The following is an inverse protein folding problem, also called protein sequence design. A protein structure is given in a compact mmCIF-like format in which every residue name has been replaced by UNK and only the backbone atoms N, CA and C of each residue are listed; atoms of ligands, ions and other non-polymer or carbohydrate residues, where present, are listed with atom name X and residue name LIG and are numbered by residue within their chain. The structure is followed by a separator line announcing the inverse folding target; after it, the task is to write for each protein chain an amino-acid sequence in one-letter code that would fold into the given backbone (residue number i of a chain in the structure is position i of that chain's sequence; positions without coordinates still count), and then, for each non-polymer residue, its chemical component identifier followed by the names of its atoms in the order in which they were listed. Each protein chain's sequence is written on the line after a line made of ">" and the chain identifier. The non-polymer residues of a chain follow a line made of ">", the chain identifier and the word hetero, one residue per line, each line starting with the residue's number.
data_IF_991531291256
#
_entry.id   IF_991531291256
#
_cell.length_a   1.000
_cell.length_b   1.000
_cell.length_c   1.000
_cell.angle_alpha   90.00
_cell.angle_beta   90.00
_cell.angle_gamma   90.00
#
_symmetry.space_group_name_H-M   'P 1'
#
loop_
_entity.id
_entity.type
_entity.pdbx_description
1 polymer ?
#
# COMPACT_ATOMS: atom_id res chain seq x y z
N UNK A 1 -20.83 13.16 -73.99
CA UNK A 1 -20.36 14.14 -73.33
C UNK A 1 -20.35 13.02 -71.95
N UNK A 2 -19.53 12.83 -71.68
CA UNK A 2 -19.27 12.09 -70.44
C UNK A 2 -18.32 12.10 -70.02
N UNK A 3 -18.56 12.00 -67.75
CA UNK A 3 -18.03 12.87 -67.25
C UNK A 3 -16.36 12.37 -67.18
N UNK A 4 -15.29 13.07 -66.55
CA UNK A 4 -14.28 12.93 -66.07
C UNK A 4 -14.07 12.32 -64.82
N UNK A 5 -13.23 10.92 -63.99
CA UNK A 5 -13.67 10.49 -62.62
C UNK A 5 -12.39 11.40 -62.18
N UNK A 6 -13.27 11.45 -60.77
CA UNK A 6 -12.51 11.83 -59.77
C UNK A 6 -11.20 10.87 -59.17
N UNK A 7 -10.15 10.67 -59.35
CA UNK A 7 -8.99 9.78 -59.35
C UNK A 7 -8.11 10.42 -57.84
N UNK A 8 -8.34 9.44 -57.13
CA UNK A 8 -7.50 9.58 -55.61
C UNK A 8 -6.70 10.43 -55.49
N UNK A 9 -6.95 11.03 -54.64
CA UNK A 9 -6.01 12.05 -53.56
C UNK A 9 -5.16 10.86 -52.10
N UNK A 10 -3.70 11.00 -52.82
CA UNK A 10 -2.46 10.03 -52.33
C UNK A 10 -2.84 9.99 -50.87
N UNK A 11 -3.34 9.62 -49.96
CA UNK A 11 -2.59 9.21 -48.87
C UNK A 11 -2.01 8.48 -48.91
N UNK A 12 -0.92 8.37 -49.17
CA UNK A 12 0.91 7.99 -49.20
C UNK A 12 1.67 8.81 -49.46
N UNK A 13 1.88 9.40 -47.88
CA UNK A 13 2.91 10.42 -47.49
C UNK A 13 3.13 10.54 -46.10
N UNK A 14 2.29 10.81 -45.27
CA UNK A 14 2.20 10.86 -43.89
C UNK A 14 3.39 9.94 -42.77
N UNK A 15 3.11 8.72 -43.03
CA UNK A 15 3.53 7.68 -42.58
C UNK A 15 4.85 7.26 -42.79
N UNK A 16 5.54 7.59 -44.02
CA UNK A 16 6.80 7.28 -44.09
C UNK A 16 7.71 8.99 -44.28
N UNK A 17 6.83 9.88 -43.98
CA UNK A 17 7.24 10.91 -43.45
C UNK A 17 7.81 10.94 -41.59
N UNK A 18 6.51 10.61 -41.21
CA UNK A 18 6.74 10.27 -39.72
C UNK A 18 7.79 9.33 -39.09
N UNK A 19 8.15 8.59 -40.06
CA UNK A 19 8.57 7.31 -39.98
C UNK A 19 9.75 7.40 -40.46
N UNK A 20 10.18 8.28 -41.27
CA UNK A 20 11.69 8.88 -41.67
C UNK A 20 12.24 9.87 -40.85
N UNK A 21 10.97 10.80 -40.01
CA UNK A 21 11.48 11.68 -39.01
C UNK A 21 11.95 10.86 -37.67
N UNK A 22 10.63 10.18 -36.99
CA UNK A 22 11.39 9.15 -36.14
C UNK A 22 12.47 8.60 -36.29
N UNK A 23 12.80 8.07 -37.24
CA UNK A 23 14.31 7.49 -37.86
C UNK A 23 15.45 8.36 -37.76
N UNK A 24 14.98 9.11 -38.04
CA UNK A 24 16.32 9.71 -38.09
C UNK A 24 16.71 10.93 -37.05
N UNK A 25 15.37 11.27 -35.92
CA UNK A 25 15.75 11.54 -34.58
C UNK A 25 16.09 10.56 -33.88
N UNK A 26 15.96 8.79 -33.91
CA UNK A 26 16.61 8.24 -33.37
C UNK A 26 18.01 7.33 -33.67
N UNK A 27 18.25 7.77 -35.37
CA UNK A 27 19.63 7.78 -35.84
C UNK A 27 20.64 8.97 -34.98
N UNK A 28 19.99 10.07 -34.85
CA UNK A 28 21.16 10.89 -34.35
C UNK A 28 21.18 11.17 -32.71
N UNK A 29 20.10 10.23 -32.09
CA UNK A 29 20.42 9.65 -30.40
C UNK A 29 21.32 8.74 -30.69
N UNK A 30 21.18 7.68 -31.55
CA UNK A 30 22.61 6.61 -31.85
C UNK A 30 23.64 6.98 -32.06
N UNK A 31 23.96 8.02 -32.73
CA UNK A 31 25.43 8.97 -33.74
C UNK A 31 26.11 9.30 -32.89
N UNK A 32 25.81 9.29 -31.09
CA UNK A 32 26.71 9.68 -30.43
C UNK A 32 27.35 8.42 -29.76
N UNK A 33 28.93 7.83 -29.33
CA UNK A 33 29.31 6.85 -28.94
C UNK A 33 28.56 7.14 -26.97
N UNK A 34 27.53 7.29 -26.58
CA UNK A 34 27.09 7.61 -25.76
C UNK A 34 26.07 5.82 -25.24
N UNK A 35 26.95 5.15 -24.20
CA UNK A 35 26.21 4.52 -23.61
C UNK A 35 24.94 4.45 -23.06
N UNK A 36 24.40 5.62 -23.19
CA UNK A 36 23.20 5.81 -22.68
C UNK A 36 21.42 5.45 -23.49
N UNK A 37 21.02 4.78 -22.52
CA UNK A 37 20.00 4.65 -23.72
C UNK A 37 19.85 3.21 -24.38
N UNK A 38 20.48 2.44 -23.82
CA UNK A 38 21.00 0.86 -24.93
C UNK A 38 19.70 0.17 -25.34
N UNK A 39 19.07 0.38 -24.21
CA UNK A 39 17.30 -0.59 -24.38
C UNK A 39 16.59 0.19 -25.65
N UNK A 40 16.93 1.36 -26.26
CA UNK A 40 16.03 1.77 -27.40
C UNK A 40 16.65 1.90 -28.38
N UNK A 41 17.71 1.17 -28.49
CA UNK A 41 18.93 1.36 -29.43
C UNK A 41 18.40 0.99 -30.88
N UNK A 42 18.23 1.24 -31.80
CA UNK A 42 17.86 0.67 -33.26
C UNK A 42 19.05 -0.21 -33.74
N UNK A 43 20.29 0.19 -33.79
CA UNK A 43 21.37 -0.41 -34.32
C UNK A 43 21.53 -2.17 -33.74
N UNK A 44 21.28 -2.29 -32.48
CA UNK A 44 21.66 -3.25 -31.57
C UNK A 44 20.08 -3.92 -32.07
N UNK A 45 19.13 -3.47 -32.28
CA UNK A 45 17.79 -4.16 -32.96
C UNK A 45 17.63 -4.66 -34.41
N UNK A 46 18.75 -4.13 -35.13
CA UNK A 46 18.97 -4.43 -36.81
C UNK A 46 20.38 -5.30 -36.91
N UNK A 47 20.74 -5.26 -35.98
CA UNK A 47 22.22 -5.96 -36.16
C UNK A 47 21.75 -7.47 -35.51
N UNK A 48 20.52 -7.32 -34.50
CA UNK A 48 20.25 -9.18 -34.09
C UNK A 48 19.49 -9.48 -35.28
N UNK A 49 20.05 -10.49 -35.49
CA UNK A 49 19.37 -11.70 -36.44
C UNK A 49 19.09 -13.24 -35.46
N UNK A 50 19.36 -13.77 -34.23
CA UNK A 50 18.50 -14.36 -33.92
C UNK A 50 17.58 -14.20 -33.25
N UNK A 51 16.72 -15.35 -33.37
CA UNK A 51 15.00 -15.67 -33.13
C UNK A 51 15.16 -16.59 -32.19
N UNK A 52 14.26 -16.31 -30.84
CA UNK A 52 14.50 -17.54 -29.79
C UNK A 52 14.22 -18.45 -30.51
N UNK A 53 14.16 -19.46 -29.74
CA UNK A 53 13.78 -21.21 -30.66
C UNK A 53 12.18 -21.37 -29.93
N UNK A 54 11.94 -22.14 -30.81
CA UNK A 54 10.44 -22.70 -30.40
C UNK A 54 10.53 -23.32 -28.68
N UNK A 55 11.02 -23.67 -28.36
CA UNK A 55 11.65 -24.50 -26.62
C UNK A 55 12.14 -23.21 -25.89
N UNK A 56 12.74 -22.10 -26.18
CA UNK A 56 12.64 -21.36 -25.40
C UNK A 56 11.40 -20.20 -25.16
N UNK A 57 10.80 -20.18 -26.03
CA UNK A 57 9.92 -19.26 -26.19
C UNK A 57 8.58 -20.50 -25.08
N UNK A 58 8.16 -21.74 -25.32
CA UNK A 58 7.46 -22.51 -24.33
C UNK A 58 8.06 -22.28 -23.01
N UNK A 59 9.65 -22.50 -22.68
CA UNK A 59 10.03 -21.86 -21.71
C UNK A 59 9.90 -21.06 -20.86
N UNK A 60 9.49 -19.84 -21.35
CA UNK A 60 9.57 -18.28 -21.07
C UNK A 60 7.85 -18.02 -20.84
N UNK A 61 6.68 -18.44 -21.97
CA UNK A 61 5.55 -18.09 -22.36
C UNK A 61 4.72 -19.21 -21.66
N UNK A 62 5.41 -20.40 -21.38
CA UNK A 62 4.50 -21.43 -21.88
C UNK A 62 3.34 -21.82 -22.24
N UNK A 63 2.02 -22.65 -21.93
CA UNK A 63 1.11 -22.65 -23.14
C UNK A 63 0.50 -21.55 -24.01
N UNK A 64 1.14 -20.27 -23.55
CA UNK A 64 0.83 -19.02 -24.73
C UNK A 64 1.84 -18.55 -25.47
N UNK A 65 2.69 -19.71 -25.78
CA UNK A 65 4.28 -19.23 -26.48
C UNK A 65 3.54 -19.46 -27.84
N UNK A 66 2.67 -20.16 -28.34
CA UNK A 66 1.57 -20.26 -29.63
C UNK A 66 1.41 -18.90 -30.05
N UNK A 67 1.17 -17.70 -29.16
CA UNK A 67 0.96 -16.47 -29.59
C UNK A 67 1.75 -15.44 -29.57
N UNK A 68 3.19 -15.69 -29.51
CA UNK A 68 4.45 -14.82 -29.90
C UNK A 68 4.99 -15.54 -30.80
N UNK A 69 5.27 -15.21 -32.12
CA UNK A 69 5.72 -15.26 -33.02
C UNK A 69 6.57 -13.92 -33.33
N UNK A 70 8.02 -15.02 -33.86
CA UNK A 70 9.31 -13.72 -34.38
C UNK A 70 9.86 -12.89 -33.26
N UNK A 71 10.17 -13.69 -31.88
CA UNK A 71 11.01 -12.54 -30.65
C UNK A 71 11.98 -12.76 -31.31
N UNK A 72 12.52 -11.83 -31.03
CA UNK A 72 14.49 -11.30 -31.43
C UNK A 72 15.17 -11.74 -29.87
N UNK A 73 16.14 -12.26 -30.47
CA UNK A 73 17.16 -12.35 -29.46
C UNK A 73 17.90 -11.09 -29.78
N UNK A 74 18.44 -10.31 -28.25
CA UNK A 74 19.67 -9.18 -29.00
C UNK A 74 20.30 -9.48 -27.75
N UNK A 75 21.72 -9.60 -28.16
CA UNK A 75 23.20 -10.07 -27.52
C UNK A 75 23.38 -8.19 -26.96
N UNK A 76 23.67 -8.15 -25.94
CA UNK A 76 23.98 -7.45 -25.29
C UNK A 76 25.16 -7.45 -24.18
N UNK A 77 25.89 -6.76 -23.50
CA UNK A 77 26.48 -6.96 -22.20
C UNK A 77 25.99 -7.31 -20.91
N UNK A 78 24.77 -7.40 -21.12
CA UNK A 78 23.97 -8.11 -20.00
C UNK A 78 23.93 -9.38 -19.83
N UNK A 79 24.45 -10.26 -18.84
CA UNK A 79 24.55 -11.59 -17.94
C UNK A 79 23.64 -11.63 -16.97
N UNK A 80 23.07 -12.60 -16.56
CA UNK A 80 22.41 -13.23 -15.83
C UNK A 80 22.88 -14.61 -14.92
N UNK A 81 23.30 -14.43 -14.22
CA UNK A 81 23.29 -16.02 -12.81
C UNK A 81 22.42 -15.94 -11.77
N UNK A 82 21.97 -17.23 -11.16
CA UNK A 82 21.34 -16.97 -9.94
C UNK A 82 22.28 -17.55 -9.17
N UNK A 83 22.19 -16.91 -7.70
CA UNK A 83 24.37 -17.66 -6.69
C UNK A 83 23.41 -17.33 -5.16
N UNK A 84 23.98 -18.04 -4.14
CA UNK A 84 23.77 -17.97 -2.90
C UNK A 84 24.99 -17.24 -2.66
N UNK A 85 24.09 -16.13 -1.98
CA UNK A 85 24.97 -14.80 -1.34
C UNK A 85 24.87 -15.24 0.23
N UNK A 86 26.02 -15.76 0.30
CA UNK A 86 26.20 -15.93 2.22
C UNK A 86 26.47 -14.17 3.25
N UNK A 87 26.67 -14.30 4.29
CA UNK A 87 26.74 -13.35 5.06
C UNK A 87 28.24 -12.48 4.85
N UNK A 88 28.87 -13.46 4.79
CA UNK A 88 30.35 -13.52 4.85
C UNK A 88 30.72 -12.28 2.70
N UNK A 89 29.77 -13.30 1.67
CA UNK A 89 29.91 -12.79 0.51
C UNK A 89 29.11 -11.38 0.78
N UNK A 90 28.28 -11.29 1.13
CA UNK A 90 27.46 -10.09 1.17
C UNK A 90 28.27 -8.77 1.72
N UNK A 91 28.74 -8.70 2.30
CA UNK A 91 30.18 -8.07 3.63
C UNK A 91 31.25 -7.62 2.04
N UNK A 92 32.01 -8.32 1.74
CA UNK A 92 32.73 -8.39 0.71
C UNK A 92 32.25 -7.82 -0.89
N UNK A 93 31.27 -8.20 -0.86
CA UNK A 93 30.30 -7.40 -1.80
C UNK A 93 30.46 -5.52 -1.48
N UNK A 94 29.82 -5.52 -0.30
CA UNK A 94 29.73 -4.17 -0.01
C UNK A 94 30.55 -3.20 0.24
N UNK A 95 31.87 -3.82 0.84
CA UNK A 95 33.21 -3.49 0.86
C UNK A 95 33.95 -3.48 -0.26
N UNK A 96 33.83 -4.28 -1.01
CA UNK A 96 34.88 -3.68 -2.76
C UNK A 96 33.56 -3.47 -3.78
N UNK A 97 32.22 -3.67 -3.36
CA UNK A 97 32.35 -3.10 -5.17
C UNK A 97 31.00 -2.24 -4.77
N UNK A 98 31.26 -1.28 -3.51
CA UNK A 98 30.36 0.02 -3.12
C UNK A 98 30.67 0.95 -4.49
N UNK A 99 29.71 1.88 -4.47
CA UNK A 99 29.63 2.97 -5.36
C UNK A 99 30.12 4.02 -4.63
N UNK A 100 31.60 4.57 -5.11
CA UNK A 100 32.71 5.03 -4.29
C UNK A 100 33.78 4.14 -4.12
N UNK A 101 33.88 2.84 -3.88
CA UNK A 101 34.93 1.89 -3.80
C UNK A 101 35.33 1.74 -4.91
N UNK A 102 34.59 1.51 -6.17
CA UNK A 102 35.06 1.44 -7.56
C UNK A 102 35.44 2.57 -8.43
N UNK A 103 34.42 3.66 -8.47
CA UNK A 103 34.08 4.87 -8.50
C UNK A 103 34.13 6.18 -7.56
N UNK A 104 35.27 6.32 -7.78
CA UNK A 104 35.36 7.46 -6.82
C UNK A 104 34.76 8.76 -6.56
N UNK A 105 34.41 8.98 -7.96
CA UNK A 105 32.96 10.15 -8.38
C UNK A 105 31.76 9.94 -7.79
N UNK A 106 31.27 8.68 -7.45
CA UNK A 106 30.48 8.08 -7.03
C UNK A 106 29.90 7.69 -5.67
N UNK A 107 28.97 8.34 -5.51
CA UNK A 107 28.69 7.77 -3.60
C UNK A 107 27.15 7.59 -3.77
N UNK A 108 27.29 5.87 -2.53
CA UNK A 108 26.24 5.54 -2.12
C UNK A 108 25.04 6.26 -1.72
N UNK A 109 23.59 5.59 -2.17
CA UNK A 109 22.33 5.93 -1.37
C UNK A 109 22.58 6.01 -0.29
N UNK A 110 22.10 6.71 0.99
CA UNK A 110 22.14 6.45 2.28
C UNK A 110 20.97 5.57 2.33
N UNK A 111 21.34 4.13 3.32
CA UNK A 111 20.77 3.35 3.51
C UNK A 111 19.53 3.59 4.50
N UNK A 112 18.18 2.88 4.81
CA UNK A 112 16.96 2.87 5.19
C UNK A 112 17.48 1.85 6.29
N UNK A 113 17.86 2.60 7.37
CA UNK A 113 17.87 1.39 8.51
C UNK A 113 16.82 0.39 9.34
N UNK A 114 15.42 0.83 9.11
CA UNK A 114 14.38 0.41 8.96
C UNK A 114 13.69 -1.02 8.44
N UNK A 115 14.24 -0.09 6.68
CA UNK A 115 14.18 -1.33 6.00
C UNK A 115 15.25 -2.14 6.05
N UNK A 116 16.18 -2.47 6.23
CA UNK A 116 17.45 -3.39 6.24
C UNK A 116 16.69 -4.04 7.46
N UNK A 117 16.39 -3.58 8.83
CA UNK A 117 16.34 -4.21 10.11
C UNK A 117 15.25 -5.62 9.29
N UNK A 118 13.92 -4.76 8.80
CA UNK A 118 12.88 -5.37 8.21
C UNK A 118 13.18 -6.83 7.18
N UNK A 119 14.10 -6.79 6.49
CA UNK A 119 14.61 -7.58 5.48
C UNK A 119 15.65 -8.37 6.49
N UNK A 120 16.14 -7.98 7.28
CA UNK A 120 16.81 -8.77 8.35
C UNK A 120 15.92 -9.99 9.43
N UNK A 121 15.04 -9.22 9.61
CA UNK A 121 13.63 -10.03 10.27
C UNK A 121 13.28 -11.23 9.47
N UNK A 122 12.92 -10.79 7.77
CA UNK A 122 12.20 -11.91 7.29
C UNK A 122 13.44 -13.00 6.65
N UNK A 123 14.65 -12.51 6.75
CA UNK A 123 15.72 -13.74 6.56
C UNK A 123 16.12 -14.56 7.95
N UNK A 124 15.68 -14.16 8.90
CA UNK A 124 15.86 -14.52 9.94
C UNK A 124 14.72 -15.77 10.64
N UNK A 125 13.30 -15.12 9.95
CA UNK A 125 12.51 -16.34 9.96
C UNK A 125 11.78 -17.32 8.69
N UNK A 126 13.00 -17.04 7.64
CA UNK A 126 13.24 -17.91 6.24
C UNK A 126 11.80 -17.71 5.48
N UNK A 127 11.12 -16.14 5.79
CA UNK A 127 10.12 -16.03 4.90
C UNK A 127 11.03 -15.25 3.73
N UNK A 128 11.66 -15.07 3.55
CA UNK A 128 12.67 -14.80 2.58
C UNK A 128 12.75 -15.45 1.01
N UNK A 129 11.35 -14.68 -0.40
CA UNK A 129 11.51 -15.30 -1.17
C UNK A 129 12.42 -15.08 -2.15
N UNK A 130 12.82 -15.70 -3.08
CA UNK A 130 13.34 -15.63 -4.46
C UNK A 130 12.48 -15.24 -5.50
N UNK A 131 12.85 -13.37 -5.08
CA UNK A 131 12.35 -12.84 -6.18
C UNK A 131 12.95 -12.83 -7.56
N UNK A 132 11.95 -12.31 -8.37
CA UNK A 132 13.10 -12.07 -10.11
C UNK A 132 13.76 -10.67 -9.68
N UNK A 133 13.97 -10.19 -8.52
CA UNK A 133 14.60 -9.15 -8.44
C UNK A 133 15.74 -9.08 -8.29
N UNK A 134 16.73 -8.43 -9.00
CA UNK A 134 18.60 -8.90 -8.79
C UNK A 134 19.11 -7.98 -8.43
N UNK A 135 20.13 -8.67 -7.78
CA UNK A 135 21.66 -7.37 -7.28
C UNK A 135 22.09 -7.60 -8.79
N UNK A 136 22.07 -6.27 -9.19
CA UNK A 136 22.85 -5.62 -10.42
C UNK A 136 23.95 -4.60 -10.11
N UNK A 137 24.83 -5.12 -10.85
CA UNK A 137 26.73 -5.15 -10.67
C UNK A 137 26.54 -4.08 -11.92
N UNK A 138 27.39 -3.19 -12.07
CA UNK A 138 27.98 -2.36 -13.55
C UNK A 138 28.94 -2.86 -14.36
N UNK A 139 29.16 -3.02 -15.51
CA UNK A 139 30.20 -3.67 -16.21
C UNK A 139 31.69 -3.62 -14.96
N UNK A 140 32.07 -2.08 -14.45
CA UNK A 140 33.26 -1.66 -13.83
C UNK A 140 33.18 -2.41 -12.29
N UNK A 141 32.40 -3.83 -12.34
CA UNK A 141 32.19 -4.08 -11.38
C UNK A 141 31.12 -3.60 -9.55
N UNK A 142 30.52 -2.72 -10.02
CA UNK A 142 29.61 -1.06 -9.04
C UNK A 142 28.31 -2.11 -8.84
N UNK A 143 27.87 -2.29 -7.15
CA UNK A 143 26.73 -2.54 -7.48
C UNK A 143 25.58 -1.04 -7.74
N UNK A 144 24.66 -1.85 -8.48
CA UNK A 144 23.69 -0.50 -8.56
C UNK A 144 22.70 -0.62 -8.28
N UNK A 145 21.85 -2.28 -7.40
CA UNK A 145 20.89 -2.29 -6.71
C UNK A 145 21.26 -3.59 -5.81
N UNK A 146 20.18 -3.63 -5.00
CA UNK A 146 20.45 -4.22 -3.78
C UNK A 146 21.33 -4.29 -2.43
N UNK A 147 21.35 -2.84 -1.79
CA UNK A 147 22.32 -3.09 -1.18
C UNK A 147 21.85 -2.92 0.20
N UNK A 148 20.06 -2.83 0.04
CA UNK A 148 19.51 -2.98 1.14
C UNK A 148 19.56 -4.39 1.53
N UNK A 149 19.47 -5.42 0.94
CA UNK A 149 19.43 -6.62 0.69
C UNK A 149 20.50 -7.32 1.27
N UNK A 150 21.72 -6.68 0.57
CA UNK A 150 22.86 -7.44 1.60
C UNK A 150 23.54 -7.06 2.69
N UNK A 151 23.39 -5.53 3.25
CA UNK A 151 22.91 -5.20 4.57
C UNK A 151 22.02 -5.73 5.33
N UNK A 152 20.83 -6.28 4.65
CA UNK A 152 20.35 -7.07 5.70
C UNK A 152 20.71 -8.84 6.00
N UNK A 153 20.93 -9.36 5.38
CA UNK A 153 22.25 -10.53 5.26
C UNK A 153 23.29 -10.47 6.24
N UNK A 154 23.91 -9.47 6.31
CA UNK A 154 24.52 -8.93 7.29
C UNK A 154 24.15 -8.75 8.86
N UNK A 155 23.30 -7.99 8.94
CA UNK A 155 22.66 -7.48 9.83
C UNK A 155 21.95 -9.08 10.40
N UNK A 156 21.07 -10.13 9.35
CA UNK A 156 20.53 -11.39 9.58
C UNK A 156 21.28 -12.02 10.67
N UNK A 157 22.85 -12.27 9.68
CA UNK A 157 24.31 -13.64 9.96
C UNK A 157 22.90 -15.18 8.73
N UNK A 158 22.75 -14.41 7.89
CA UNK A 158 21.56 -15.43 6.97
C UNK A 158 21.99 -15.08 5.86
N UNK A 159 22.60 -16.43 4.62
CA UNK A 159 22.94 -15.56 3.25
C UNK A 159 21.08 -16.24 3.24
N UNK A 160 21.04 -15.78 1.43
CA UNK A 160 19.72 -15.95 0.83
C UNK A 160 20.28 -16.11 -0.96
N UNK A 161 19.14 -16.60 -1.76
CA UNK A 161 19.52 -16.58 -2.73
C UNK A 161 19.24 -15.70 -3.57
N UNK A 162 19.83 -15.36 -5.42
CA UNK A 162 19.33 -13.93 -5.56
C UNK A 162 19.73 -14.19 -6.71
N UNK A 163 19.06 -13.51 -7.83
CA UNK A 163 20.14 -13.61 -9.38
C UNK A 163 20.48 -12.42 -9.20
N UNK A 164 21.38 -12.56 -10.16
CA UNK A 164 22.56 -11.21 -10.53
C UNK A 164 22.60 -10.84 -11.82
N UNK A 165 22.17 -9.62 -11.73
CA UNK A 165 22.20 -9.35 -13.30
C UNK A 165 23.55 -8.14 -13.45
N UNK A 166 24.44 -8.63 -14.34
CA UNK A 166 25.96 -8.06 -14.46
C UNK A 166 25.96 -7.56 -15.75
N UNK A 167 27.49 -6.53 -16.08
CA UNK A 167 27.76 -5.82 -16.96
C UNK A 167 26.66 -5.10 -17.87
N UNK A 168 26.34 -4.37 -17.13
CA UNK A 168 25.87 -3.19 -17.45
C UNK A 168 26.58 -1.68 -17.44
N UNK A 169 26.43 -1.55 -18.63
CA UNK A 169 27.14 -0.44 -19.47
C UNK A 169 26.35 0.81 -19.52
N UNK A 170 25.55 0.67 -19.23
CA UNK A 170 24.59 1.95 -19.54
C UNK A 170 24.89 3.06 -18.34
N UNK A 171 25.71 4.27 -18.48
CA UNK A 171 25.79 4.94 -16.95
C UNK A 171 24.57 5.67 -16.37
N UNK A 172 23.15 6.01 -17.19
CA UNK A 172 21.80 6.44 -16.75
C UNK A 172 21.21 5.41 -16.23
N UNK A 173 21.35 3.69 -15.79
CA UNK A 173 20.79 2.48 -15.90
C UNK A 173 20.65 2.89 -13.84
N UNK A 174 21.52 3.40 -13.65
CA UNK A 174 21.36 3.48 -12.08
C UNK A 174 20.01 4.64 -11.21
N UNK A 175 20.06 5.77 -12.46
CA UNK A 175 19.02 6.98 -12.47
C UNK A 175 17.41 5.90 -12.49
N UNK A 176 17.52 4.92 -13.09
CA UNK A 176 16.12 4.94 -13.42
C UNK A 176 15.75 3.23 -12.82
N UNK A 177 17.33 3.16 -11.71
CA UNK A 177 16.09 1.62 -11.06
C UNK A 177 15.86 2.61 -10.17
N UNK A 178 14.37 0.99 -9.50
CA UNK A 178 12.99 1.21 -8.37
C UNK A 178 12.88 2.61 -8.76
N UNK A 179 12.18 3.43 -10.31
CA UNK A 179 11.39 4.62 -10.46
C UNK A 179 10.27 3.84 -10.89
N UNK A 180 9.97 2.67 -10.85
CA UNK A 180 8.56 2.20 -10.95
C UNK A 180 7.43 2.46 -9.75
N UNK A 181 6.23 2.60 -9.79
CA UNK A 181 5.49 2.14 -8.50
C UNK A 181 5.54 0.86 -7.87
N UNK A 182 5.87 0.93 -6.44
CA UNK A 182 5.73 0.05 -5.78
C UNK A 182 4.33 -0.47 -5.80
N UNK A 183 4.52 -1.61 -5.90
CA UNK A 183 3.25 -2.78 -5.19
C UNK A 183 2.47 -2.16 -4.47
N UNK A 184 1.20 -1.59 -4.56
CA UNK A 184 0.38 -1.02 -3.38
C UNK A 184 0.09 -2.23 -2.70
N UNK A 185 -0.56 -2.11 -1.11
CA UNK A 185 -1.40 -3.68 -0.17
C UNK A 185 -2.26 -4.16 -1.64
N UNK A 186 -3.13 -2.92 -2.23
CA UNK A 186 -4.47 -3.45 -2.52
C UNK A 186 -4.20 -4.42 -4.10
N UNK A 187 -3.15 -3.93 -4.47
CA UNK A 187 -2.79 -4.41 -5.68
C UNK A 187 -2.03 -5.64 -5.47
N UNK A 188 -1.43 -6.28 -4.21
CA UNK A 188 -0.98 -7.46 -4.29
C UNK A 188 -1.68 -8.01 -3.46
N UNK A 189 -3.36 -7.31 -3.25
CA UNK A 189 -4.32 -8.51 -2.45
C UNK A 189 -5.04 -8.69 -3.95
N UNK A 190 -5.11 -7.96 -4.96
CA UNK A 190 -5.98 -8.16 -5.99
C UNK A 190 -5.58 -9.27 -7.24
N UNK A 191 -3.81 -8.99 -6.63
CA UNK A 191 -3.27 -10.15 -7.63
C UNK A 191 -3.19 -11.66 -6.94
N UNK A 192 -3.63 -11.62 -5.77
CA UNK A 192 -3.69 -12.87 -5.01
C UNK A 192 -5.48 -13.09 -5.24
N UNK A 193 -6.43 -12.64 -6.41
CA UNK A 193 -7.86 -13.18 -6.48
C UNK A 193 -8.52 -12.60 -5.62
N UNK A 194 -8.49 -12.27 -4.64
CA UNK A 194 -9.42 -11.53 -3.79
C UNK A 194 -10.62 -11.08 -4.27
N UNK A 195 -12.00 -11.60 -3.95
CA UNK A 195 -13.43 -11.44 -4.99
C UNK A 195 -14.12 -10.13 -3.99
N UNK A 196 -13.53 -9.60 -3.39
CA UNK A 196 -13.65 -8.36 -2.50
C UNK A 196 -13.28 -6.55 -2.80
N UNK A 197 -13.92 -5.84 -3.00
CA UNK A 197 -12.56 -4.42 -3.43
C UNK A 197 -11.50 -4.64 -2.27
N UNK A 198 -10.45 -4.89 -3.27
CA UNK A 198 -9.03 -5.05 -2.62
C UNK A 198 -8.80 -3.62 -1.62
N UNK A 199 -8.88 -2.88 -2.28
CA UNK A 199 -8.35 -1.16 -1.85
C UNK A 199 -9.35 -0.91 0.10
N UNK A 200 -10.67 -1.57 -0.10
CA UNK A 200 -11.33 -1.56 1.27
C UNK A 200 -10.71 -2.88 2.32
N UNK A 201 -10.59 -3.81 1.52
CA UNK A 201 -10.26 -4.99 2.15
C UNK A 201 -8.93 -4.75 2.82
N UNK A 202 -7.71 -3.77 2.21
CA UNK A 202 -5.87 -3.44 2.27
C UNK A 202 -6.67 -2.61 3.78
N UNK A 203 -7.38 -1.69 3.47
CA UNK A 203 -7.87 -0.82 4.31
C UNK A 203 -8.00 -1.41 5.84
N UNK A 204 -9.05 -2.00 5.96
CA UNK A 204 -9.83 -3.01 6.95
C UNK A 204 -8.80 -3.91 7.88
N UNK A 205 -8.02 -4.27 6.98
CA UNK A 205 -6.76 -5.37 7.05
C UNK A 205 -6.08 -4.65 8.25
N UNK A 206 -5.42 -2.90 7.68
CA UNK A 206 -4.29 -2.51 8.08
C UNK A 206 -5.40 -1.87 9.58
N UNK A 207 -5.85 -1.47 9.57
CA UNK A 207 -6.74 -1.22 10.52
C UNK A 207 -6.97 -2.29 11.63
N UNK A 208 -7.18 -3.42 11.31
CA UNK A 208 -7.58 -4.55 12.54
C UNK A 208 -5.97 -5.51 12.55
N UNK A 209 -5.22 -5.22 12.02
CA UNK A 209 -4.00 -5.14 12.21
C UNK A 209 -3.63 -4.15 13.46
N UNK A 210 -3.28 -3.27 13.22
CA UNK A 210 -2.94 -2.45 14.25
C UNK A 210 -3.96 -2.07 15.56
N UNK A 211 -5.33 -2.61 15.82
CA UNK A 211 -5.55 -2.64 16.85
C UNK A 211 -4.95 -3.82 17.36
N UNK A 212 -4.97 -4.91 16.53
CA UNK A 212 -4.30 -6.71 17.71
C UNK A 212 -3.11 -5.76 18.33
N UNK A 213 -2.01 -5.05 17.58
CA UNK A 213 -0.90 -4.53 17.98
C UNK A 213 -1.33 -3.68 19.38
N UNK A 214 -2.09 -3.29 19.58
CA UNK A 214 -2.82 -2.14 20.47
C UNK A 214 -2.80 -2.89 21.65
N UNK A 215 -1.46 -3.02 22.58
CA UNK A 215 -2.03 -3.20 24.24
C UNK A 215 -2.75 -2.98 24.92
N UNK A 216 -3.30 -1.79 24.80
CA UNK A 216 -4.40 -1.18 25.29
C UNK A 216 -5.28 -0.76 24.16
N UNK A 217 -6.37 -1.59 24.34
CA UNK A 217 -7.42 -1.16 23.42
C UNK A 217 -8.48 0.05 23.36
N UNK A 218 -8.33 0.42 24.49
CA UNK A 218 -8.57 1.97 24.76
C UNK A 218 -7.62 3.13 24.41
N UNK A 219 -6.76 2.39 23.87
CA UNK A 219 -5.37 3.49 23.30
C UNK A 219 -5.71 3.74 22.08
N UNK A 220 -6.40 2.94 20.93
CA UNK A 220 -5.92 2.68 20.01
C UNK A 220 -6.27 3.98 19.23
N UNK A 221 -5.36 3.90 18.00
CA UNK A 221 -5.32 5.37 17.37
C UNK A 221 -5.35 5.14 16.03
N UNK A 222 -5.67 4.45 15.02
CA UNK A 222 -5.70 4.16 14.14
C UNK A 222 -4.41 3.16 13.48
N UNK A 223 -3.92 3.45 12.21
CA UNK A 223 -2.91 3.24 11.59
C UNK A 223 -1.94 4.26 11.58
N UNK A 224 -1.82 5.07 12.88
CA UNK A 224 -0.75 5.93 13.02
C UNK A 224 0.68 5.57 13.61
N UNK A 225 1.68 5.52 13.08
CA UNK A 225 3.00 5.25 13.29
C UNK A 225 2.98 4.09 13.09
N UNK A 226 2.26 3.35 12.29
CA UNK A 226 2.21 1.76 11.80
C UNK A 226 2.82 1.37 10.37
N UNK A 227 3.60 0.51 9.63
CA UNK A 227 4.39 0.28 8.12
C UNK A 227 4.21 -0.67 8.23
N UNK A 228 3.06 -1.20 7.72
CA UNK A 228 2.99 -2.71 7.08
C UNK A 228 3.48 -3.23 5.97
N UNK A 229 4.15 -4.13 5.38
CA UNK A 229 4.23 -4.24 3.70
C UNK A 229 3.34 -5.07 3.51
N UNK A 230 3.06 -4.82 2.04
CA UNK A 230 1.94 -5.59 1.34
C UNK A 230 1.73 -7.38 1.23
N UNK A 231 2.76 -8.32 1.73
CA UNK A 231 3.20 -9.29 1.75
C UNK A 231 2.50 -9.53 3.38
N UNK A 232 2.30 -8.59 4.32
CA UNK A 232 1.99 -8.76 5.66
C UNK A 232 0.77 -8.45 5.84
N UNK A 233 0.05 -7.48 4.60
CA UNK A 233 -1.17 -7.87 4.77
C UNK A 233 -2.13 -8.77 3.98
N UNK A 234 -1.38 -9.48 3.20
CA UNK A 234 -1.71 -10.50 2.71
C UNK A 234 -1.69 -11.83 3.34
N UNK A 235 -0.48 -11.90 4.03
CA UNK A 235 -0.61 -12.87 5.00
C UNK A 235 -2.10 -12.53 6.19
N UNK A 236 -1.90 -11.39 6.86
CA UNK A 236 -2.98 -11.13 7.44
C UNK A 236 -4.43 -11.32 7.23
N UNK A 237 -4.51 -11.16 6.07
CA UNK A 237 -6.10 -11.32 5.21
C UNK A 237 -6.04 -12.78 4.87
N UNK A 238 -5.21 -13.58 4.54
CA UNK A 238 -5.18 -15.29 4.38
C UNK A 238 -5.75 -16.10 6.19
N UNK A 239 -4.87 -15.11 6.95
CA UNK A 239 -5.25 -15.42 8.37
C UNK A 239 -6.58 -15.22 9.14
N UNK A 240 -7.29 -14.26 8.48
CA UNK A 240 -8.34 -13.41 8.44
C UNK A 240 -9.47 -13.55 7.83
N UNK A 241 -9.96 -14.36 7.62
CA UNK A 241 -11.18 -14.33 6.46
C UNK A 241 -12.35 -13.79 6.03
N UNK A 242 -12.89 -13.55 7.91
CA UNK A 242 -13.73 -12.73 8.24
C UNK A 242 -13.69 -11.45 8.01
N UNK A 243 -12.49 -11.43 7.79
CA UNK A 243 -12.37 -9.55 7.14
C UNK A 243 -13.08 -9.08 6.02
N UNK A 244 -12.87 -10.52 5.06
CA UNK A 244 -13.25 -9.87 3.81
C UNK A 244 -14.84 -10.11 3.76
N UNK A 245 -15.69 -11.37 4.60
CA UNK A 245 -16.97 -11.04 5.04
C UNK A 245 -17.54 -9.98 5.11
N UNK A 246 -16.89 -9.33 6.20
CA UNK A 246 -17.13 -8.13 6.58
C UNK A 246 -17.83 -6.95 5.84
N UNK A 247 -16.40 -6.93 4.65
CA UNK A 247 -16.18 -6.03 3.31
C UNK A 247 -17.06 -6.31 2.17
N UNK A 248 -17.06 -7.80 2.14
CA UNK A 248 -18.71 -8.39 1.15
C UNK A 248 -20.06 -7.31 1.84
N UNK A 249 -20.18 -7.69 2.82
CA UNK A 249 -21.44 -7.85 3.30
C UNK A 249 -21.84 -5.56 3.67
N UNK A 250 -20.41 -5.26 3.60
CA UNK A 250 -20.72 -3.72 3.82
C UNK A 250 -21.04 -2.76 2.02
N UNK A 251 -20.22 -3.81 1.41
CA UNK A 251 -20.14 -3.13 0.10
C UNK A 251 -21.51 -3.60 -0.77
N UNK A 252 -22.40 -4.84 0.08
CA UNK A 252 -23.46 -4.85 -0.95
C UNK A 252 -24.40 -3.82 0.24
N UNK A 253 -24.67 -3.50 1.00
CA UNK A 253 -25.39 -2.65 1.52
C UNK A 253 -25.04 -1.03 1.28
N UNK A 254 -23.31 -0.77 0.91
CA UNK A 254 -22.96 0.49 0.95
C UNK A 254 -23.57 1.25 -0.79
N UNK A 255 -23.34 -0.30 -1.31
CA UNK A 255 -23.80 0.14 -3.19
C UNK A 255 -25.57 0.29 -3.26
N UNK A 256 -26.10 0.00 -2.26
CA UNK A 256 -27.89 0.25 -2.28
C UNK A 256 -27.98 1.73 -1.84
N UNK A 257 -26.87 2.00 -0.85
CA UNK A 257 -27.55 3.41 -0.11
C UNK A 257 -26.29 4.38 -0.05
N UNK A 258 -25.80 4.61 -1.31
CA UNK A 258 -24.28 5.32 -1.01
C UNK A 258 -24.90 6.67 -0.69
N UNK A 259 -25.57 7.16 -1.44
CA UNK A 259 -25.89 8.80 -1.20
C UNK A 259 -26.85 9.34 0.24
N UNK A 260 -27.05 7.88 1.10
CA UNK A 260 -27.54 8.31 2.71
C UNK A 260 -26.33 7.77 3.70
N UNK A 261 -24.96 7.55 2.96
CA UNK A 261 -24.18 6.86 3.52
C UNK A 261 -23.29 7.85 4.15
N UNK A 262 -22.94 7.97 5.77
CA UNK A 262 -22.27 9.23 6.26
C UNK A 262 -21.06 9.38 6.46
N UNK A 263 -20.68 7.80 6.13
CA UNK A 263 -19.20 7.06 6.45
C UNK A 263 -18.32 6.71 5.43
N UNK A 264 -16.96 6.46 5.26
CA UNK A 264 -16.45 6.20 4.40
C UNK A 264 -17.05 4.04 4.48
N UNK A 265 -17.21 3.63 3.11
CA UNK A 265 -17.26 1.91 3.43
C UNK A 265 -16.35 1.60 4.45
N UNK A 266 -15.34 1.78 4.43
CA UNK A 266 -13.84 1.08 5.17
C UNK A 266 -14.31 1.71 6.38
N UNK A 267 -14.77 2.46 6.83
CA UNK A 267 -15.08 2.94 8.31
C UNK A 267 -16.16 1.68 8.94
N UNK A 268 -17.18 1.08 8.24
CA UNK A 268 -17.85 0.50 8.04
C UNK A 268 -17.81 -0.61 8.42
N UNK A 269 -16.92 -1.52 7.34
CA UNK A 269 -16.55 -2.59 6.91
C UNK A 269 -15.72 -3.05 8.40
N UNK A 270 -14.56 -2.17 9.04
CA UNK A 270 -13.84 -2.43 9.65
C UNK A 270 -14.92 -2.37 10.97
N UNK A 271 -15.57 -1.32 11.37
CA UNK A 271 -16.78 -1.45 12.72
C UNK A 271 -17.27 -2.49 12.44
N UNK A 272 -17.90 -3.53 11.26
CA UNK A 272 -18.62 -4.64 11.03
C UNK A 272 -17.68 -5.78 11.46
N UNK A 273 -16.21 -5.52 11.30
CA UNK A 273 -14.75 -6.91 11.25
C UNK A 273 -15.19 -6.61 13.05
N UNK A 274 -15.08 -5.32 13.83
CA UNK A 274 -14.46 -5.18 15.31
C UNK A 274 -15.73 -6.05 16.19
N UNK A 275 -17.23 -5.41 15.29
CA UNK A 275 -18.05 -5.78 16.49
C UNK A 275 -18.14 -7.49 16.22
N UNK A 276 -17.65 -8.00 15.29
CA UNK A 276 -17.81 -9.60 15.15
C UNK A 276 -17.27 -10.11 16.09
N UNK A 277 -16.22 -9.88 15.66
CA UNK A 277 -15.35 -10.15 16.44
C UNK A 277 -14.84 -10.06 18.04
N UNK A 278 -15.16 -9.07 18.35
CA UNK A 278 -16.02 -9.39 20.00
C UNK A 278 -16.77 -9.72 20.41
N UNK A 279 -17.84 -10.04 19.75
CA UNK A 279 -18.93 -10.55 19.91
C UNK A 279 -18.49 -12.28 20.04
N UNK A 280 -17.88 -12.75 19.36
CA UNK A 280 -17.10 -14.06 18.99
C UNK A 280 -16.42 -14.41 20.13
N UNK A 281 -15.70 -13.07 21.19
CA UNK A 281 -15.11 -13.36 22.77
C UNK A 281 -16.01 -13.09 24.03
N UNK A 282 -17.14 -12.47 23.93
CA UNK A 282 -18.26 -11.55 24.93
C UNK A 282 -19.05 -13.11 24.74
N UNK A 283 -19.59 -13.34 25.42
CA UNK A 283 -21.30 -14.21 25.89
C UNK A 283 -22.26 -13.65 26.14
N UNK A 284 -22.97 -13.29 25.62
CA UNK A 284 -24.39 -12.74 25.40
C UNK A 284 -25.46 -13.87 25.51
N UNK A 285 -26.57 -14.24 25.64
CA UNK A 285 -27.90 -14.72 26.29
C UNK A 285 -28.52 -14.35 24.89
N UNK A 286 -28.98 -13.20 24.58
CA UNK A 286 -29.90 -12.28 23.62
C UNK A 286 -29.14 -11.15 23.00
N UNK A 287 -29.15 -11.15 21.81
CA UNK A 287 -28.84 -9.69 21.15
C UNK A 287 -29.96 -9.36 20.80
N UNK A 288 -30.31 -7.81 21.39
CA UNK A 288 -31.14 -7.21 21.03
C UNK A 288 -31.29 -6.91 19.49
N UNK A 289 -30.12 -6.84 18.89
CA UNK A 289 -30.14 -6.43 17.63
C UNK A 289 -28.35 -7.26 17.03
N UNK A 290 -28.86 -7.94 15.59
CA UNK A 290 -27.32 -8.44 15.16
C UNK A 290 -26.69 -6.85 14.84
N UNK A 291 -25.44 -7.19 14.49
CA UNK A 291 -24.40 -5.80 13.41
C UNK A 291 -24.59 -5.66 12.57
N UNK A 292 -25.44 -6.66 11.86
CA UNK A 292 -25.69 -6.31 10.36
C UNK A 292 -27.02 -5.54 10.44
N UNK A 293 -27.71 -5.69 11.11
CA UNK A 293 -28.84 -4.84 11.29
C UNK A 293 -28.86 -3.36 11.68
N UNK A 294 -28.11 -3.65 13.11
CA UNK A 294 -27.33 -2.09 13.28
C UNK A 294 -26.93 -1.44 12.08
N UNK A 295 -25.87 -1.58 11.35
CA UNK A 295 -25.08 -1.48 10.72
C UNK A 295 -26.12 -0.82 9.25
N UNK A 296 -26.41 -1.61 9.31
CA UNK A 296 -27.84 -1.58 7.79
C UNK A 296 -28.66 -0.24 7.95
N UNK A 297 -29.32 0.04 8.99
CA UNK A 297 -30.05 0.90 9.52
C UNK A 297 -28.86 2.13 9.96
N UNK A 298 -28.19 2.17 10.49
CA UNK A 298 -27.15 3.26 10.30
C UNK A 298 -26.26 4.06 9.12
N UNK A 299 -26.18 2.98 7.78
CA UNK A 299 -26.03 3.68 6.60
C UNK A 299 -27.00 4.18 5.56
N UNK A 300 -28.08 3.50 5.63
CA UNK A 300 -29.61 3.61 4.93
C UNK A 300 -30.34 4.70 5.67
N UNK A 301 -30.42 4.86 6.86
CA UNK A 301 -31.37 5.40 7.73
C UNK A 301 -33.11 4.72 7.53
N UNK A 302 -32.93 3.48 7.36
CA UNK A 302 -34.10 2.62 7.01
C UNK A 302 -34.75 2.26 8.77
N UNK A 303 -35.98 2.56 8.88
CA UNK A 303 -36.65 2.35 10.03
C UNK A 303 -35.92 2.75 10.97
N UNK A 304 -35.35 4.37 10.91
CA UNK A 304 -35.38 5.32 12.10
C UNK A 304 -36.81 6.53 12.06
N UNK A 305 -37.58 6.09 13.60
CA UNK A 305 -38.61 7.19 13.49
C UNK A 305 -39.07 8.13 14.40
N UNK A 306 -37.48 7.99 15.50
CA UNK A 306 -37.32 8.98 16.25
C UNK A 306 -36.14 9.98 16.60
N UNK A 307 -35.87 10.92 16.84
CA UNK A 307 -34.12 11.35 17.20
C UNK A 307 -34.13 10.36 18.50
N UNK A 308 -34.44 10.05 18.90
CA UNK A 308 -34.12 9.12 20.46
C UNK A 308 -33.52 7.90 19.90
N UNK A 309 -33.67 7.36 18.82
CA UNK A 309 -33.21 6.09 18.19
C UNK A 309 -31.85 6.13 18.00
N UNK A 310 -31.21 5.33 18.25
CA UNK A 310 -29.55 5.14 18.56
C UNK A 310 -28.80 5.26 17.39
N UNK A 311 -29.64 5.01 16.30
CA UNK A 311 -28.82 4.82 14.93
C UNK A 311 -28.81 6.25 14.08
N UNK A 312 -29.88 6.76 14.63
CA UNK A 312 -30.30 8.73 14.15
C UNK A 312 -29.33 9.32 14.94
N UNK A 313 -29.23 8.99 16.57
CA UNK A 313 -27.97 9.87 17.33
C UNK A 313 -26.49 9.07 16.71
N UNK A 314 -26.38 7.87 16.07
CA UNK A 314 -24.93 8.09 15.32
C UNK A 314 -25.00 8.72 14.18
N UNK A 315 -25.98 8.61 13.23
CA UNK A 315 -25.92 8.96 12.03
C UNK A 315 -25.76 10.43 12.28
N UNK A 316 -26.60 10.91 13.17
CA UNK A 316 -26.70 12.39 13.29
C UNK A 316 -25.27 13.67 13.68
N UNK A 317 -24.31 12.54 14.71
CA UNK A 317 -23.10 13.01 14.89
C UNK A 317 -21.89 12.53 13.64
N UNK A 318 -22.54 11.41 12.86
CA UNK A 318 -21.50 11.28 11.65
C UNK A 318 -21.40 12.17 10.40
N UNK A 319 -23.14 12.57 10.42
CA UNK A 319 -23.26 14.06 9.50
C UNK A 319 -22.63 15.33 9.93
N UNK A 320 -22.18 15.30 11.30
CA UNK A 320 -21.76 16.73 12.06
C UNK A 320 -20.24 16.53 11.31
N UNK A 321 -20.01 15.62 10.99
CA UNK A 321 -17.98 15.83 10.81
C UNK A 321 -18.18 14.89 9.27
N UNK A 322 -19.27 15.02 8.40
CA UNK A 322 -18.97 14.34 7.08
C UNK A 322 -17.70 15.23 6.23
N UNK A 323 -18.08 16.55 6.32
CA UNK A 323 -17.35 17.76 5.69
C UNK A 323 -15.71 16.97 5.91
N UNK A 324 -15.18 16.38 7.09
CA UNK A 324 -13.86 16.13 7.72
C UNK A 324 -13.25 15.03 7.40
N UNK A 325 -12.56 15.25 6.23
CA UNK A 325 -11.77 14.30 5.27
C UNK A 325 -10.76 13.36 6.15
N UNK A 326 -10.12 14.23 7.29
CA UNK A 326 -9.05 13.46 7.90
C UNK A 326 -8.63 12.74 8.54
N UNK A 327 -7.59 11.54 8.59
CA UNK A 327 -7.26 10.72 9.58
C UNK A 327 -7.83 10.71 11.06
N UNK A 328 -8.04 12.03 11.46
CA UNK A 328 -8.36 12.37 12.83
C UNK A 328 -9.47 12.26 12.89
N UNK A 329 -10.90 12.75 11.81
CA UNK A 329 -12.30 12.22 11.81
C UNK A 329 -12.26 10.49 11.85
N UNK A 330 -11.81 9.93 11.21
CA UNK A 330 -12.01 8.10 11.60
C UNK A 330 -12.14 7.62 12.73
N UNK A 331 -11.52 8.57 13.68
CA UNK A 331 -11.89 7.71 15.07
C UNK A 331 -12.91 8.44 15.96
N UNK A 332 -13.12 9.29 15.69
CA UNK A 332 -14.60 9.78 16.18
C UNK A 332 -15.53 8.90 15.16
N UNK A 333 -15.59 8.64 14.10
CA UNK A 333 -16.57 8.06 13.28
C UNK A 333 -16.90 6.63 13.73
N UNK A 334 -15.64 5.98 13.93
CA UNK A 334 -15.41 4.71 14.45
C UNK A 334 -16.36 4.70 16.20
N UNK A 335 -15.87 5.85 17.21
CA UNK A 335 -16.00 5.53 18.26
C UNK A 335 -17.45 5.91 18.17
N UNK A 336 -17.92 6.81 17.71
CA UNK A 336 -19.53 6.81 17.58
C UNK A 336 -20.46 5.59 17.17
N UNK A 337 -19.73 4.78 16.24
CA UNK A 337 -20.46 3.69 15.88
C UNK A 337 -20.11 2.90 17.17
N UNK A 338 -19.46 2.64 17.57
CA UNK A 338 -19.31 1.87 18.51
C UNK A 338 -19.72 1.98 20.05
N UNK A 339 -20.10 3.48 20.18
CA UNK A 339 -21.26 3.58 21.01
C UNK A 339 -22.72 3.60 20.65
N UNK A 340 -23.04 3.92 19.75
CA UNK A 340 -24.41 3.27 19.47
C UNK A 340 -24.21 1.65 19.59
N UNK A 341 -23.48 0.97 19.10
CA UNK A 341 -23.53 -0.51 19.57
C UNK A 341 -23.57 -0.61 20.92
N UNK A 342 -22.34 -0.21 21.57
CA UNK A 342 -22.73 -0.29 23.04
C UNK A 342 -23.56 0.07 23.64
N UNK A 343 -24.48 1.29 23.13
CA UNK A 343 -25.66 1.36 23.89
C UNK A 343 -26.73 0.88 23.65
N UNK A 344 -26.77 -0.68 22.42
CA UNK A 344 -28.29 -0.87 22.05
C UNK A 344 -27.21 -2.37 23.02
N UNK A 345 -26.43 -2.95 23.28
CA UNK A 345 -26.44 -3.91 24.14
C UNK A 345 -26.27 -3.86 25.47
N UNK A 346 -26.79 -2.33 26.08
CA UNK A 346 -26.59 -2.15 27.69
C UNK A 346 -25.35 -1.82 28.14
N UNK A 347 -24.38 -1.89 27.16
CA UNK A 347 -23.21 -1.41 27.98
C UNK A 347 -22.77 0.53 27.89
N UNK A 348 -22.04 0.86 29.20
CA UNK A 348 -21.74 2.35 29.64
C UNK A 348 -20.44 2.60 28.32
N UNK A 349 -20.75 3.98 28.37
CA UNK A 349 -20.10 4.64 26.95
C UNK A 349 -19.44 5.66 27.76
N UNK A 350 -17.97 6.83 27.06
CA UNK A 350 -17.39 7.71 27.55
C UNK A 350 -18.71 8.74 27.33
N UNK A 351 -19.22 9.62 28.75
CA UNK A 351 -19.58 10.26 28.89
C UNK A 351 -20.98 9.98 28.86
N UNK A 352 -22.12 10.75 28.33
CA UNK A 352 -23.49 10.05 28.35
C UNK A 352 -24.30 10.45 27.11
N UNK A 353 -23.49 10.57 25.72
CA UNK A 353 -24.34 10.87 24.41
C UNK A 353 -23.41 9.83 23.65
N UNK A 354 -24.05 9.64 22.18
CA UNK A 354 -23.29 9.14 20.98
C UNK A 354 -22.48 11.05 20.24
N UNK A 355 -21.68 11.18 21.06
CA UNK A 355 -20.58 12.20 20.41
C UNK A 355 -19.22 11.98 20.83
N UNK A 356 -18.55 12.63 20.53
CA UNK A 356 -17.15 12.20 20.85
C UNK A 356 -16.29 13.30 21.11
N UNK A 357 -15.58 13.50 22.30
CA UNK A 357 -15.25 14.44 22.74
C UNK A 357 -13.67 14.67 22.02
N UNK A 358 -12.91 15.95 20.94
CA UNK A 358 -12.07 16.01 20.42
C UNK A 358 -11.04 17.09 21.51
N UNK A 359 -9.63 16.68 20.83
CA UNK A 359 -8.77 17.74 21.11
C UNK A 359 -9.43 19.16 20.18
N UNK A 360 -8.90 20.12 21.33
CA UNK A 360 -9.57 21.24 21.03
C UNK A 360 -8.51 21.97 19.88
N UNK A 361 -8.56 22.73 18.95
CA UNK A 361 -8.11 23.16 17.78
C UNK A 361 -7.06 24.02 17.96
N UNK A 362 -7.59 24.76 19.37
CA UNK A 362 -6.59 26.11 20.19
C UNK A 362 -6.60 25.84 21.64
N UNK A 363 -5.36 26.29 22.38
CA UNK A 363 -5.62 26.48 23.73
C UNK A 363 -5.09 28.53 23.80
N UNK A 364 -5.61 28.90 24.81
CA UNK A 364 -5.68 30.07 25.21
C UNK A 364 -3.70 30.13 26.16
N UNK A 365 -3.22 31.10 25.48
CA UNK A 365 -2.36 31.77 26.29
C UNK A 365 -2.48 32.38 27.47
N UNK A 366 -1.36 32.72 28.35
CA UNK A 366 -1.61 33.72 29.73
C UNK A 366 -2.35 35.27 28.91
N UNK A 367 -2.12 35.84 27.93
CA UNK A 367 -2.15 36.93 27.58
C UNK A 367 -3.88 36.82 26.59
N UNK A 368 -4.50 35.56 26.52
CA UNK A 368 -5.55 34.98 25.76
C UNK A 368 -5.36 35.05 24.41
N UNK A 369 -4.32 34.45 23.56
CA UNK A 369 -4.01 34.46 22.34
C UNK A 369 -4.47 32.87 21.89
N UNK A 370 -4.95 32.69 20.81
CA UNK A 370 -5.41 31.22 20.34
C UNK A 370 -4.23 31.20 20.00
N UNK A 371 -3.24 29.95 20.86
CA UNK A 371 -2.08 29.08 20.06
C UNK A 371 -2.88 27.89 18.97
N UNK A 372 -2.69 27.49 17.97
CA UNK A 372 -3.07 26.23 17.24
C UNK A 372 -2.55 24.91 18.05
N UNK A 373 -3.31 24.01 17.76
CA UNK A 373 -2.67 22.81 18.56
C UNK A 373 -2.49 21.49 17.84
N UNK A 374 -1.10 21.11 17.79
CA UNK A 374 -0.59 19.97 16.79
C UNK A 374 -1.57 18.97 16.81
N UNK A 375 -2.39 18.62 17.29
CA UNK A 375 -2.87 17.48 17.44
C UNK A 375 -4.50 17.71 17.27
N UNK A 376 -5.08 18.94 16.87
CA UNK A 376 -6.59 19.21 16.50
C UNK A 376 -7.52 18.25 15.71
N UNK A 377 -8.30 18.06 16.67
CA UNK A 377 -9.51 17.45 16.16
C UNK A 377 -9.48 15.85 16.08
N UNK A 378 -8.23 14.95 16.56
CA UNK A 378 -8.40 14.13 17.29
C UNK A 378 -9.55 13.69 18.52
N UNK A 379 -9.81 12.51 18.38
CA UNK A 379 -10.18 11.65 19.63
C UNK A 379 -9.38 12.30 20.94
N UNK A 380 -9.77 13.08 21.95
CA UNK A 380 -9.78 13.35 23.54
C UNK A 380 -10.25 12.30 24.53
N UNK A 381 -11.00 11.20 24.40
CA UNK A 381 -11.37 10.55 25.55
C UNK A 381 -10.84 8.88 24.91
N UNK A 382 -11.06 8.09 26.03
CA UNK A 382 -10.61 6.51 25.38
C UNK A 382 -11.64 5.83 24.41
N UNK A 383 -10.75 5.41 23.19
CA UNK A 383 -11.35 5.03 22.17
C UNK A 383 -12.33 3.98 22.41
N UNK A 384 -13.63 4.03 22.18
CA UNK A 384 -14.71 3.57 22.19
C UNK A 384 -14.54 2.09 21.67
N UNK A 385 -14.63 0.91 22.38
CA UNK A 385 -14.29 -0.48 21.58
C UNK A 385 -15.52 -1.25 22.26
N UNK A 386 -16.07 -2.07 20.55
CA UNK A 386 -17.27 -2.45 20.99
C UNK A 386 -17.83 -3.77 21.65
N UNK A 387 -18.43 -3.83 22.58
CA UNK A 387 -18.75 -5.00 23.18
C UNK A 387 -17.82 -4.54 24.79
N UNK A 388 -17.42 -3.99 25.15
CA UNK A 388 -16.92 -3.45 26.42
C UNK A 388 -17.35 -1.90 26.80
N UNK A 389 -17.51 -1.84 28.34
CA UNK A 389 -17.67 -0.81 29.16
C UNK A 389 -16.76 -0.12 28.46
N UNK A 390 -16.88 1.42 29.07
CA UNK A 390 -16.00 2.62 29.13
C UNK A 390 -14.49 1.89 30.08
N UNK A 391 -14.00 2.18 28.85
CA UNK A 391 -12.39 1.32 29.88
C UNK A 391 -11.71 3.07 30.32
N UNK A 392 -10.71 3.11 31.02
CA UNK A 392 -9.22 3.97 31.76
C UNK A 392 -8.98 5.00 30.55
N UNK A 393 -8.83 6.15 31.01
CA UNK A 393 -8.61 7.20 29.68
C UNK A 393 -7.32 6.93 29.74
N UNK A 394 -6.93 6.85 28.50
CA UNK A 394 -5.10 6.79 28.19
C UNK A 394 -4.36 7.71 28.71
N UNK A 395 -3.19 7.60 29.64
CA UNK A 395 -2.20 8.46 30.05
C UNK A 395 -1.79 9.51 29.54
N UNK A 396 -1.52 9.83 28.25
CA UNK A 396 -1.10 10.17 27.13
C UNK A 396 -2.57 11.31 27.11
N UNK A 397 -3.49 10.75 27.14
CA UNK A 397 -4.79 11.80 26.87
C UNK A 397 -4.69 12.56 27.86
N UNK A 398 -4.27 12.32 29.22
CA UNK A 398 -4.53 13.26 30.90
C UNK A 398 -3.23 13.43 30.72
N UNK A 399 -2.27 13.23 29.77
CA UNK A 399 -1.10 14.68 29.86
C UNK A 399 -1.37 15.62 28.87
N UNK A 400 -2.23 15.47 28.14
CA UNK A 400 -2.72 16.25 27.03
C UNK A 400 -3.19 17.47 27.51
N UNK A 401 -4.51 16.83 28.07
CA UNK A 401 -5.06 17.49 29.01
C UNK A 401 -4.16 18.92 29.99
N UNK A 402 -3.68 18.57 30.57
CA UNK A 402 -2.77 18.88 31.77
C UNK A 402 -1.17 19.96 31.39
N UNK A 403 -0.88 19.77 30.00
CA UNK A 403 0.13 20.42 29.77
C UNK A 403 -0.24 22.04 29.95
N UNK A 404 0.42 22.86 30.29
CA UNK A 404 0.47 24.02 30.86
C UNK A 404 1.84 24.88 30.09
N UNK A 405 1.34 25.70 28.95
CA UNK A 405 2.39 25.56 27.95
C UNK A 405 2.93 26.98 28.69
N UNK A 406 4.26 27.24 29.44
CA UNK A 406 5.03 28.14 29.61
C UNK A 406 5.14 29.43 28.60
#
# INVERSE_FOLDING_TARGET
>A
MTEPHIGDTDEISNADLENSIVNSLVSHFDESEQTSYLASSTSLLKDSTEALSPTQLEEIFKENAKYYAGVKAVQTTLKHITIFISPQLARDMLKFSSRGTVNKKNKNRRLSKPKVKKYAEAMKRREWCLTGEPIIISYEGEILNGHHRLEAACEARVGFIAPITYGVTDDLSFAHIDVGNIRSRSQVLEMAGVQVSASVLSRVAMLAKAFDMTRNPFAFRGTQGTSFQPAEILAYVEEHNELALSVHFISEVFKKHRLESQASETIYAFAHYLIKKQLSVCEYKELPLCPETYLTRVISSLGLSSEEDIEYQVRNYLQSIVHESTSYSLLCKLSAIFKGWNCHIGLTIAGNKIAVRRVARYKKDQNGNKIPLPAAGNINEPFTVPCLPKGPTPKRIQKQSNVQIK
#
